data_IF_801030855035
#
_entry.id   IF_801030855035
#
_cell.length_a   1.000
_cell.length_b   1.000
_cell.length_c   1.000
_cell.angle_alpha   90.00
_cell.angle_beta   90.00
_cell.angle_gamma   90.00
#
_symmetry.space_group_name_H-M   'P 1'
#
loop_
_entity.id
_entity.type
_entity.pdbx_description
1 polymer ?
#
# COMPACT_ATOMS: atom_id res chain seq x y z
N UNK A 1 16.39 15.41 -27.23
CA UNK A 1 16.44 15.66 -25.70
C UNK A 1 15.59 14.80 -24.75
N UNK A 2 14.31 14.92 -24.98
CA UNK A 2 13.62 13.83 -23.91
C UNK A 2 13.68 12.40 -24.40
N UNK A 3 14.41 11.89 -25.74
CA UNK A 3 14.65 10.50 -26.44
C UNK A 3 16.55 10.03 -26.12
N UNK A 4 17.05 11.11 -25.73
CA UNK A 4 18.11 10.90 -25.25
C UNK A 4 18.38 10.85 -23.97
N UNK A 5 17.56 11.15 -23.15
CA UNK A 5 17.28 11.47 -21.56
C UNK A 5 16.48 9.85 -21.34
N UNK A 6 15.48 9.71 -22.31
CA UNK A 6 15.19 7.90 -22.52
C UNK A 6 16.22 7.06 -22.83
N UNK A 7 16.86 7.31 -23.91
CA UNK A 7 18.47 6.88 -23.65
C UNK A 7 19.28 5.71 -23.42
N UNK A 8 19.60 6.90 -21.97
CA UNK A 8 20.33 6.46 -21.06
C UNK A 8 19.84 5.66 -20.02
N UNK A 9 18.65 5.38 -19.83
CA UNK A 9 18.15 5.02 -18.76
C UNK A 9 16.86 3.80 -18.81
N UNK A 10 16.72 3.22 -20.18
CA UNK A 10 15.87 2.05 -20.33
C UNK A 10 15.45 0.96 -18.98
N UNK A 11 16.58 0.92 -18.55
CA UNK A 11 17.11 -0.21 -17.61
C UNK A 11 17.46 0.26 -15.74
N UNK A 12 15.90 -0.34 -15.32
CA UNK A 12 16.46 0.36 -13.63
C UNK A 12 17.06 -0.53 -12.85
N UNK A 13 17.61 -2.26 -13.37
CA UNK A 13 18.39 -2.74 -12.33
C UNK A 13 20.22 -2.38 -13.58
N UNK A 14 19.73 -2.11 -14.39
CA UNK A 14 20.48 -2.31 -15.22
C UNK A 14 21.53 -0.95 -15.50
N UNK A 15 21.15 0.33 -14.98
CA UNK A 15 21.33 1.65 -15.06
C UNK A 15 22.41 1.84 -13.66
N UNK A 16 22.04 1.21 -12.55
CA UNK A 16 22.72 1.29 -11.82
C UNK A 16 23.42 0.48 -11.86
N UNK A 17 23.88 -0.60 -12.04
CA UNK A 17 24.66 -1.51 -12.53
C UNK A 17 25.71 -1.23 -13.71
N UNK A 18 25.75 -0.57 -14.51
CA UNK A 18 26.27 0.26 -15.68
C UNK A 18 26.59 0.97 -15.31
N UNK A 19 26.03 2.20 -14.60
CA UNK A 19 26.70 3.29 -13.52
C UNK A 19 27.66 2.88 -12.54
N UNK A 20 27.66 1.92 -11.85
CA UNK A 20 28.64 1.27 -11.37
C UNK A 20 29.49 0.92 -11.67
N UNK A 21 29.17 0.12 -12.51
CA UNK A 21 30.52 -1.15 -13.62
C UNK A 21 31.05 0.39 -13.93
N UNK A 22 30.86 1.45 -14.84
CA UNK A 22 31.79 2.57 -15.42
C UNK A 22 32.16 3.38 -14.33
N UNK A 23 32.04 3.56 -13.16
CA UNK A 23 32.36 4.37 -12.10
C UNK A 23 33.55 3.11 -11.45
N UNK A 24 33.64 1.98 -11.06
CA UNK A 24 34.58 0.77 -10.90
C UNK A 24 35.82 0.68 -12.16
N UNK A 25 35.36 0.28 -13.08
CA UNK A 25 35.84 0.51 -14.21
C UNK A 25 37.59 1.54 -14.48
N UNK A 26 36.68 2.58 -13.73
CA UNK A 26 37.80 4.31 -13.97
C UNK A 26 38.37 4.19 -12.65
N UNK A 27 38.04 3.70 -11.20
CA UNK A 27 38.80 3.48 -10.37
C UNK A 27 39.75 2.54 -10.57
N UNK A 28 39.15 1.30 -11.14
CA UNK A 28 40.37 0.32 -11.06
C UNK A 28 41.84 0.87 -12.15
N UNK A 29 41.00 1.74 -12.92
CA UNK A 29 42.25 2.70 -14.42
C UNK A 29 42.96 3.65 -13.82
N UNK A 30 42.55 3.98 -12.82
CA UNK A 30 43.07 5.61 -11.91
C UNK A 30 44.19 4.74 -10.94
N UNK A 31 44.33 3.95 -10.03
CA UNK A 31 44.91 2.99 -9.34
C UNK A 31 45.93 2.41 -10.30
N UNK A 32 45.92 2.32 -11.62
CA UNK A 32 46.75 1.34 -12.64
C UNK A 32 47.49 2.34 -13.20
N UNK A 33 46.88 3.95 -13.45
CA UNK A 33 47.99 5.13 -14.40
C UNK A 33 47.52 6.35 -13.91
N UNK A 34 48.56 7.23 -13.56
CA UNK A 34 48.03 8.18 -13.30
C UNK A 34 47.62 9.39 -14.66
N UNK A 35 46.17 9.56 -14.34
CA UNK A 35 45.27 10.09 -15.44
C UNK A 35 44.87 11.27 -14.74
N UNK A 36 44.78 12.30 -15.61
CA UNK A 36 44.07 13.48 -15.46
C UNK A 36 43.02 13.29 -14.75
N UNK A 37 42.07 14.44 -13.86
CA UNK A 37 41.01 14.26 -13.58
C UNK A 37 40.06 14.68 -14.50
N UNK A 38 40.12 15.54 -15.28
CA UNK A 38 39.61 15.87 -16.60
C UNK A 38 38.89 15.08 -17.64
N UNK A 39 40.13 14.27 -17.69
CA UNK A 39 40.36 12.65 -18.75
C UNK A 39 39.86 11.56 -17.88
N UNK A 40 39.68 11.50 -17.09
CA UNK A 40 38.53 10.20 -15.97
C UNK A 40 37.34 10.66 -16.02
N UNK A 41 36.83 11.62 -16.06
CA UNK A 41 35.47 12.28 -16.55
C UNK A 41 35.08 11.90 -17.69
N UNK A 42 35.71 12.00 -18.85
CA UNK A 42 35.13 12.13 -19.92
C UNK A 42 34.82 10.57 -20.63
N UNK A 43 36.06 9.64 -19.66
CA UNK A 43 36.14 8.02 -19.97
C UNK A 43 34.97 7.91 -19.13
N UNK A 44 34.82 8.33 -18.16
CA UNK A 44 33.32 7.56 -17.48
C UNK A 44 32.21 8.24 -18.61
N UNK A 45 31.92 9.22 -18.82
CA UNK A 45 30.77 9.58 -19.68
C UNK A 45 30.52 8.85 -20.57
N UNK A 46 31.92 8.75 -21.35
CA UNK A 46 31.86 7.58 -22.87
C UNK A 46 31.63 6.36 -22.16
N UNK A 47 31.93 5.88 -21.30
CA UNK A 47 32.22 4.02 -20.92
C UNK A 47 30.54 4.22 -20.33
N UNK A 48 30.00 4.54 -19.96
CA UNK A 48 28.92 4.89 -19.34
C UNK A 48 27.80 4.94 -20.77
N UNK A 49 27.72 5.81 -21.67
CA UNK A 49 27.02 6.29 -22.71
C UNK A 49 26.80 4.63 -23.42
N UNK A 50 28.31 4.39 -23.82
CA UNK A 50 28.32 3.04 -24.67
C UNK A 50 27.78 2.14 -24.00
N UNK A 51 28.11 1.45 -22.92
CA UNK A 51 27.32 0.62 -21.78
C UNK A 51 25.76 0.85 -22.16
N UNK A 52 25.05 2.27 -21.68
CA UNK A 52 23.78 1.92 -22.13
C UNK A 52 23.53 1.82 -23.55
N UNK A 53 24.22 2.51 -24.45
CA UNK A 53 23.51 1.99 -26.18
C UNK A 53 24.33 0.35 -26.47
N UNK A 54 24.43 -0.19 -25.43
CA UNK A 54 24.72 -1.99 -25.77
C UNK A 54 23.50 -2.86 -24.98
N UNK A 55 23.18 -2.17 -24.00
CA UNK A 55 22.09 -2.54 -23.30
C UNK A 55 20.92 -2.38 -24.08
N UNK A 56 20.81 -1.41 -24.54
CA UNK A 56 19.66 -0.77 -25.51
C UNK A 56 19.10 -2.07 -26.58
N UNK A 57 20.59 -2.61 -27.23
CA UNK A 57 20.13 -3.27 -28.47
C UNK A 57 20.27 -4.74 -27.83
N UNK A 58 20.70 -4.72 -26.75
CA UNK A 58 20.63 -6.73 -26.02
C UNK A 58 18.90 -6.80 -25.87
N UNK A 59 18.19 -5.62 -25.13
CA UNK A 59 16.55 -5.95 -24.53
C UNK A 59 15.95 -5.34 -25.49
N UNK A 60 15.55 -5.18 -26.09
CA UNK A 60 14.30 -3.82 -26.66
C UNK A 60 12.72 -4.40 -25.97
N UNK A 61 11.98 -5.17 -25.37
CA UNK A 61 11.29 -5.33 -24.78
C UNK A 61 10.44 -4.25 -23.63
N UNK A 62 11.78 -3.75 -23.10
CA UNK A 62 11.61 -2.66 -21.70
C UNK A 62 11.31 -1.76 -22.24
N UNK A 63 11.19 -1.52 -23.11
CA UNK A 63 10.33 0.33 -23.56
C UNK A 63 8.87 0.15 -22.97
N UNK A 64 8.29 -0.84 -22.72
CA UNK A 64 7.18 -0.69 -22.63
C UNK A 64 7.04 -0.57 -21.18
N UNK A 65 7.78 -0.51 -20.42
CA UNK A 65 7.60 -0.46 -18.91
C UNK A 65 7.30 1.60 -18.15
N UNK A 66 8.01 2.29 -19.00
CA UNK A 66 7.44 3.69 -18.81
C UNK A 66 6.49 4.14 -20.26
N UNK A 67 5.20 4.37 -19.95
CA UNK A 67 4.54 4.64 -20.82
C UNK A 67 5.00 5.97 -22.19
N UNK A 68 5.80 5.94 -22.77
CA UNK A 68 7.01 6.34 -23.52
C UNK A 68 6.01 6.26 -25.42
N UNK A 69 5.17 4.91 -25.28
CA UNK A 69 4.53 4.80 -26.33
C UNK A 69 3.36 5.60 -26.18
N UNK A 70 2.83 5.85 -25.20
CA UNK A 70 2.04 6.96 -25.03
C UNK A 70 1.92 8.50 -25.55
N UNK A 71 3.28 8.42 -25.47
CA UNK A 71 3.37 10.42 -25.85
C UNK A 71 4.73 10.47 -27.17
N UNK A 72 5.05 9.44 -27.78
CA UNK A 72 5.91 9.68 -28.59
C UNK A 72 6.23 8.18 -29.46
N UNK A 73 5.20 7.91 -30.54
CA UNK A 73 5.55 6.95 -31.52
C UNK A 73 6.23 6.25 -32.46
N UNK A 74 7.60 6.59 -31.97
CA UNK A 74 8.96 6.54 -32.71
C UNK A 74 9.48 4.88 -32.56
N UNK A 75 9.79 4.59 -33.99
CA UNK A 75 10.16 3.23 -34.09
C UNK A 75 11.70 3.32 -33.40
N UNK A 76 11.88 1.98 -32.97
CA UNK A 76 13.19 1.58 -32.48
C UNK A 76 14.35 1.97 -33.41
N UNK A 77 14.01 1.49 -34.56
CA UNK A 77 15.47 2.09 -35.49
C UNK A 77 15.58 4.04 -35.05
N UNK A 78 14.28 4.80 -35.31
CA UNK A 78 14.89 6.48 -34.99
C UNK A 78 14.84 6.76 -33.67
N UNK A 79 15.01 5.77 -32.51
CA UNK A 79 15.63 5.69 -31.66
C UNK A 79 17.15 5.21 -31.34
N UNK A 80 17.54 4.25 -31.69
CA UNK A 80 19.17 4.01 -32.00
C UNK A 80 19.80 5.10 -32.92
N UNK A 81 19.20 5.73 -33.96
CA UNK A 81 19.80 6.66 -34.66
C UNK A 81 19.86 7.85 -34.20
N UNK A 82 19.02 8.57 -33.20
CA UNK A 82 19.32 9.31 -32.18
C UNK A 82 20.29 9.37 -31.20
N UNK A 83 20.42 7.79 -30.57
CA UNK A 83 21.20 7.44 -29.51
C UNK A 83 22.40 7.54 -30.43
N UNK A 84 22.63 6.81 -31.66
CA UNK A 84 24.02 6.91 -32.23
C UNK A 84 24.83 8.49 -32.49
N UNK A 85 24.03 9.55 -32.43
CA UNK A 85 24.21 10.71 -32.78
C UNK A 85 24.37 11.53 -31.77
N UNK A 86 23.78 11.17 -30.73
CA UNK A 86 24.27 11.69 -29.27
C UNK A 86 25.53 10.86 -28.66
N UNK A 87 25.65 9.55 -28.98
CA UNK A 87 26.88 9.19 -28.61
C UNK A 87 28.41 10.05 -29.38
N UNK A 88 28.15 10.11 -30.58
CA UNK A 88 28.93 10.79 -31.65
C UNK A 88 29.50 12.27 -31.08
N UNK A 89 28.62 12.82 -30.77
CA UNK A 89 28.64 14.15 -30.00
C UNK A 89 29.15 13.78 -28.56
N UNK A 90 29.30 13.15 -27.67
CA UNK A 90 29.84 13.10 -26.63
C UNK A 90 31.74 12.19 -27.17
N UNK A 91 31.69 11.89 -27.96
CA UNK A 91 33.27 11.46 -28.22
C UNK A 91 33.58 12.59 -29.24
N UNK A 92 32.93 13.53 -30.14
CA UNK A 92 33.48 14.51 -30.54
C UNK A 92 33.92 15.57 -29.20
N UNK A 93 32.41 15.96 -28.57
CA UNK A 93 33.96 16.31 -27.20
C UNK A 93 34.78 16.30 -26.49
N UNK A 94 34.60 14.90 -26.07
CA UNK A 94 36.02 14.11 -25.86
C UNK A 94 37.69 14.50 -26.60
N UNK A 95 37.18 14.23 -27.59
CA UNK A 95 38.14 14.67 -28.62
C UNK A 95 38.49 16.34 -28.72
N UNK A 96 37.59 17.11 -28.65
CA UNK A 96 38.08 18.74 -28.94
C UNK A 96 38.30 18.88 -27.01
N UNK A 97 37.77 18.41 -26.42
CA UNK A 97 38.38 18.43 -25.00
C UNK A 97 39.82 17.73 -24.62
N UNK A 98 40.26 17.02 -25.09
CA UNK A 98 42.11 16.73 -26.00
C UNK A 98 42.26 17.68 -26.38
N UNK A 99 42.24 18.68 -27.23
CA UNK A 99 42.42 19.84 -27.60
C UNK A 99 43.12 21.07 -27.11
N UNK A 100 42.23 20.79 -25.68
CA UNK A 100 42.10 22.04 -24.34
C UNK A 100 41.50 22.92 -24.74
N UNK A 101 40.28 22.76 -25.46
CA UNK A 101 39.19 23.42 -25.86
C UNK A 101 38.10 23.77 -24.66
N UNK A 102 38.32 24.28 -23.37
CA UNK A 102 37.35 24.24 -22.28
C UNK A 102 36.37 24.90 -22.32
N UNK A 103 35.84 25.39 -23.25
CA UNK A 103 34.44 25.97 -23.21
C UNK A 103 33.38 25.19 -23.66
N UNK A 104 33.87 24.53 -24.63
CA UNK A 104 32.77 23.22 -25.55
C UNK A 104 32.50 22.45 -24.05
N UNK A 105 33.39 21.78 -23.37
CA UNK A 105 33.52 21.07 -22.36
C UNK A 105 32.47 20.91 -21.24
N UNK A 106 32.82 22.98 -20.85
CA UNK A 106 31.90 23.16 -19.70
C UNK A 106 30.44 23.54 -20.01
N UNK A 107 29.71 23.65 -21.11
CA UNK A 107 29.11 23.62 -22.26
C UNK A 107 28.30 21.70 -21.87
N UNK A 108 28.99 20.97 -22.53
CA UNK A 108 28.37 19.49 -22.44
C UNK A 108 27.93 18.71 -20.98
N UNK A 109 29.02 19.46 -19.89
CA UNK A 109 28.97 19.07 -18.31
C UNK A 109 27.30 19.90 -17.87
N UNK A 110 27.24 21.15 -18.49
CA UNK A 110 26.22 21.65 -18.08
C UNK A 110 24.68 21.06 -18.28
N UNK A 111 24.66 21.09 -19.74
CA UNK A 111 24.43 19.61 -20.12
C UNK A 111 23.70 18.16 -19.81
N UNK A 112 24.80 17.76 -19.84
CA UNK A 112 24.60 16.44 -18.52
C UNK A 112 24.46 16.55 -17.85
N UNK A 113 24.69 17.62 -16.67
CA UNK A 113 23.80 18.07 -15.35
C UNK A 113 22.54 18.38 -15.49
N UNK A 114 21.85 19.16 -16.20
CA UNK A 114 20.49 19.20 -16.79
C UNK A 114 19.83 18.03 -16.61
N UNK A 115 20.32 17.55 -17.83
CA UNK A 115 19.51 15.92 -18.08
C UNK A 115 19.11 15.12 -17.35
N UNK A 116 20.77 15.32 -16.28
CA UNK A 116 20.38 14.50 -15.12
C UNK A 116 19.67 14.14 -13.96
N UNK A 117 19.20 15.53 -13.93
CA UNK A 117 17.84 16.27 -12.63
C UNK A 117 16.69 15.97 -13.19
N UNK A 118 16.85 16.33 -14.65
CA UNK A 118 15.08 16.09 -15.17
C UNK A 118 14.71 14.82 -14.99
N UNK A 119 16.03 13.68 -15.51
CA UNK A 119 16.09 12.18 -15.09
C UNK A 119 15.42 11.92 -13.78
N UNK A 120 16.21 12.69 -12.96
CA UNK A 120 16.14 11.99 -11.61
C UNK A 120 14.34 12.56 -11.29
N UNK A 121 13.89 13.36 -11.48
CA UNK A 121 12.58 14.08 -11.35
C UNK A 121 11.73 13.44 -12.11
N UNK A 122 11.82 12.69 -13.06
CA UNK A 122 10.61 11.83 -14.11
C UNK A 122 10.67 10.22 -13.02
N UNK A 123 11.98 9.63 -13.47
CA UNK A 123 12.16 8.58 -12.06
C UNK A 123 11.70 8.63 -11.39
N UNK A 124 11.49 9.32 -10.15
CA UNK A 124 11.25 9.88 -8.78
C UNK A 124 9.32 9.71 -9.02
N UNK A 125 8.73 10.23 -10.04
CA UNK A 125 7.64 10.14 -9.96
C UNK A 125 7.52 9.06 -10.80
N UNK A 126 8.02 8.20 -10.94
CA UNK A 126 7.75 6.67 -11.23
C UNK A 126 7.92 5.70 -10.74
N UNK A 127 8.02 6.15 -8.88
CA UNK A 127 8.50 5.41 -7.72
C UNK A 127 9.80 4.52 -8.16
N UNK A 128 10.92 5.06 -9.09
CA UNK A 128 12.43 4.17 -9.40
C UNK A 128 13.44 5.26 -8.53
N UNK A 129 13.56 4.86 -7.05
CA UNK A 129 14.02 5.31 -6.20
C UNK A 129 16.44 5.25 -6.78
N UNK A 130 16.32 4.09 -6.92
CA UNK A 130 17.70 4.18 -7.31
C UNK A 130 17.89 5.04 -8.47
N UNK A 131 17.23 4.92 -9.39
CA UNK A 131 17.67 5.61 -10.40
C UNK A 131 17.52 7.48 -10.53
N UNK A 132 16.43 8.06 -9.62
CA UNK A 132 16.89 9.09 -8.99
C UNK A 132 17.88 9.46 -7.69
N UNK A 133 18.50 8.89 -7.25
CA UNK A 133 19.80 8.98 -6.45
C UNK A 133 20.74 8.86 -7.58
N UNK A 134 21.01 8.05 -8.52
CA UNK A 134 22.13 8.59 -9.69
C UNK A 134 21.52 9.48 -10.49
N UNK A 135 20.70 10.08 -10.64
CA UNK A 135 20.39 10.95 -11.53
C UNK A 135 20.98 12.41 -10.80
N UNK A 136 20.30 12.37 -9.58
CA UNK A 136 21.09 13.37 -8.55
C UNK A 136 22.68 13.83 -8.55
N UNK A 137 23.36 12.13 -8.26
CA UNK A 137 24.41 12.54 -8.01
C UNK A 137 25.26 12.29 -9.40
N UNK A 138 24.61 12.06 -10.74
CA UNK A 138 25.62 12.50 -12.08
C UNK A 138 25.42 13.89 -12.48
N UNK A 139 23.80 14.12 -12.16
CA UNK A 139 23.96 15.86 -12.85
C UNK A 139 24.28 16.55 -11.66
N UNK A 140 25.07 16.79 -10.44
CA UNK A 140 25.44 17.16 -9.02
C UNK A 140 27.23 17.43 -9.67
N UNK A 141 28.04 15.90 -9.91
CA UNK A 141 29.11 15.95 -10.97
C UNK A 141 29.42 16.56 -11.74
N UNK A 142 28.48 16.28 -12.49
CA UNK A 142 28.44 17.07 -13.96
C UNK A 142 27.86 18.56 -14.10
N UNK A 143 27.56 19.29 -12.70
CA UNK A 143 27.38 20.72 -12.77
C UNK A 143 28.85 21.63 -12.13
N UNK A 144 29.16 20.46 -11.40
CA UNK A 144 30.60 21.13 -10.19
C UNK A 144 31.67 21.30 -11.04
N UNK A 145 31.57 20.14 -12.32
CA UNK A 145 32.77 19.81 -13.37
C UNK A 145 32.91 21.30 -14.11
N UNK A 146 32.22 21.98 -14.50
CA UNK A 146 32.73 23.36 -15.52
C UNK A 146 33.22 24.25 -14.37
N UNK A 147 33.18 24.29 -13.27
CA UNK A 147 33.38 25.47 -12.47
C UNK A 147 35.06 25.13 -11.64
N UNK A 148 35.77 23.72 -11.64
CA UNK A 148 37.35 23.77 -11.52
C UNK A 148 37.84 23.10 -12.44
N UNK A 149 39.15 23.65 -13.01
CA UNK A 149 40.07 23.52 -13.71
C UNK A 149 41.06 22.48 -12.85
N UNK A 150 40.69 21.95 -11.76
CA UNK A 150 41.74 21.46 -11.10
C UNK A 150 40.37 20.40 -9.92
N UNK A 151 40.14 19.33 -9.64
CA UNK A 151 39.82 18.54 -8.59
C UNK A 151 40.59 19.00 -7.71
N UNK A 152 41.06 19.75 -7.13
CA UNK A 152 41.91 20.30 -5.78
C UNK A 152 41.23 21.00 -5.04
N UNK A 153 39.66 20.77 -4.89
CA UNK A 153 38.85 21.12 -4.58
C UNK A 153 38.88 21.72 -2.82
N UNK A 154 39.45 20.78 -2.36
CA UNK A 154 39.65 20.52 -1.11
C UNK A 154 41.32 21.04 -0.81
N UNK A 155 42.33 21.42 -1.89
CA UNK A 155 43.76 21.34 -1.38
C UNK A 155 44.04 22.60 -1.92
N UNK A 156 43.68 23.47 -2.32
CA UNK A 156 43.80 25.38 -2.92
C UNK A 156 42.68 26.04 -1.53
N UNK A 157 43.44 26.75 -0.89
CA UNK A 157 43.02 27.46 0.82
C UNK A 157 41.88 28.69 0.15
N UNK A 158 41.26 28.71 -1.31
CA UNK A 158 40.65 30.18 -1.96
C UNK A 158 39.57 30.16 -1.04
N UNK A 159 39.21 30.78 -0.16
CA UNK A 159 37.72 30.95 0.27
C UNK A 159 36.49 30.81 -0.37
N UNK A 160 36.64 31.65 -2.00
CA UNK A 160 35.62 31.15 -2.66
C UNK A 160 35.13 29.81 -3.14
N UNK A 161 36.46 29.05 -3.32
CA UNK A 161 36.18 27.68 -3.43
C UNK A 161 35.03 26.82 -2.46
N UNK A 162 35.81 26.98 -1.08
CA UNK A 162 35.26 26.14 -0.32
C UNK A 162 33.91 26.79 -0.13
N UNK A 163 33.48 28.27 0.11
CA UNK A 163 31.70 28.54 0.13
C UNK A 163 31.05 28.07 -0.93
N UNK A 164 31.33 27.77 -2.24
CA UNK A 164 31.09 26.99 -3.29
C UNK A 164 30.85 25.21 -2.94
N UNK A 165 31.26 24.99 -2.36
CA UNK A 165 31.69 23.27 -1.67
C UNK A 165 30.50 23.60 -0.81
N UNK A 166 30.84 24.30 0.12
CA UNK A 166 29.33 24.33 1.18
C UNK A 166 27.62 24.49 0.75
N UNK A 167 27.61 25.30 -0.35
CA UNK A 167 26.75 25.92 -0.88
C UNK A 167 26.25 24.71 -1.56
N UNK A 168 27.07 23.64 -2.42
CA UNK A 168 26.80 22.43 -3.01
C UNK A 168 26.49 21.30 -1.80
N UNK A 169 26.87 21.47 -0.73
CA UNK A 169 26.22 20.22 0.03
C UNK A 169 25.14 20.66 0.80
N UNK A 170 25.00 21.90 0.84
CA UNK A 170 23.40 22.32 1.61
C UNK A 170 22.69 22.09 0.39
N UNK A 171 22.56 22.12 -0.42
CA UNK A 171 22.01 21.96 -2.04
C UNK A 171 21.57 20.31 -2.32
N UNK A 172 22.41 19.75 -1.94
CA UNK A 172 22.41 18.04 -2.29
C UNK A 172 21.72 17.40 -0.83
N UNK A 173 21.71 18.40 0.42
CA UNK A 173 21.12 17.58 1.73
C UNK A 173 19.64 18.16 1.63
N UNK A 174 19.19 19.46 1.16
CA UNK A 174 18.12 20.24 0.76
C UNK A 174 17.11 18.99 -0.31
N UNK A 175 17.65 18.80 -0.97
CA UNK A 175 17.56 18.28 -2.44
C UNK A 175 16.69 16.64 -1.93
N UNK A 176 17.95 16.13 -1.37
CA UNK A 176 17.67 14.67 -0.17
C UNK A 176 16.41 14.39 0.69
N UNK A 177 16.93 15.95 1.12
CA UNK A 177 15.16 16.12 2.28
C UNK A 177 14.11 15.89 1.65
N UNK A 178 14.03 16.74 0.68
CA UNK A 178 12.71 17.09 -0.46
C UNK A 178 12.39 15.46 -0.59
N UNK A 179 13.57 14.42 -1.34
CA UNK A 179 13.19 13.34 -1.75
C UNK A 179 12.39 12.54 -0.63
N UNK A 180 13.34 12.36 0.58
CA UNK A 180 12.52 11.81 1.68
C UNK A 180 11.21 11.66 1.70
N UNK A 181 10.99 13.09 1.92
CA UNK A 181 10.12 13.70 2.27
C UNK A 181 8.96 12.92 1.58
N UNK A 182 8.98 13.01 0.10
CA UNK A 182 8.28 13.06 -1.02
C UNK A 182 7.86 11.15 -0.99
N UNK A 183 9.17 10.56 -1.04
CA UNK A 183 9.09 8.79 -0.52
C UNK A 183 8.03 8.49 0.77
N UNK A 184 7.86 9.80 1.79
CA UNK A 184 6.96 9.37 3.03
C UNK A 184 5.62 9.74 2.26
N UNK A 185 5.57 10.64 1.78
CA UNK A 185 3.97 11.01 1.16
C UNK A 185 3.55 10.19 -0.33
N UNK A 186 4.64 9.37 -0.84
CA UNK A 186 3.72 8.27 -1.53
C UNK A 186 3.90 6.98 -0.94
N UNK A 187 4.66 6.49 -0.31
CA UNK A 187 4.55 5.38 0.60
C UNK A 187 3.36 5.04 1.50
N UNK A 188 3.22 6.68 1.86
CA UNK A 188 1.89 6.58 2.65
C UNK A 188 0.31 6.78 2.20
N UNK A 189 0.49 6.90 0.82
CA UNK A 189 -0.56 7.00 -0.28
C UNK A 189 -0.92 5.79 -0.98
N UNK A 190 0.50 4.99 -0.47
CA UNK A 190 0.01 3.78 -1.38
C UNK A 190 -0.23 2.57 -0.36
N UNK A 191 0.19 2.79 0.66
CA UNK A 191 -0.67 2.34 1.97
C UNK A 191 -2.05 2.41 2.09
N UNK A 192 -2.13 3.33 1.99
CA UNK A 192 -3.65 3.70 2.27
C UNK A 192 -4.49 3.21 1.09
N UNK A 193 -4.07 3.24 -0.35
CA UNK A 193 -4.69 3.10 -1.54
C UNK A 193 -5.44 1.45 -1.44
N UNK A 194 -4.11 0.92 -0.82
CA UNK A 194 -4.06 -0.79 -0.65
C UNK A 194 -5.25 -0.78 0.77
N UNK A 195 -4.95 0.09 1.57
CA UNK A 195 -6.02 -0.45 2.67
C UNK A 195 -7.47 0.03 2.64
N UNK A 196 -8.19 1.02 1.30
CA UNK A 196 -8.73 1.08 0.57
C UNK A 196 -9.58 -0.04 -0.20
N UNK A 197 -8.65 -0.67 -0.75
CA UNK A 197 -8.98 -1.46 -1.78
C UNK A 197 -9.07 -3.19 -0.98
N UNK A 198 -8.71 -2.69 0.07
CA UNK A 198 -8.66 -4.12 1.44
C UNK A 198 -10.25 -4.17 2.17
N UNK A 199 -10.55 -2.62 2.44
CA UNK A 199 -11.69 -2.25 3.16
C UNK A 199 -12.77 -2.43 1.40
N UNK A 200 -13.15 -2.36 0.35
CA UNK A 200 -13.58 -2.14 -0.50
C UNK A 200 -14.47 -3.70 -0.55
N UNK A 201 -12.82 -4.62 -0.54
CA UNK A 201 -12.83 -6.04 -1.18
C UNK A 201 -14.03 -6.70 0.01
N UNK A 202 -13.47 -6.38 1.90
CA UNK A 202 -14.23 -6.82 2.28
C UNK A 202 -15.45 -6.55 2.85
N UNK A 203 -16.28 -4.83 2.12
CA UNK A 203 -17.42 -5.02 2.07
C UNK A 203 -18.01 -6.04 1.06
N UNK A 204 -17.79 -6.23 -0.27
CA UNK A 204 -18.29 -6.63 -1.09
C UNK A 204 -18.65 -8.26 -0.26
N UNK A 205 -17.29 -8.99 -0.04
CA UNK A 205 -17.51 -10.45 0.72
C UNK A 205 -18.67 -10.55 1.86
N UNK A 206 -19.18 -8.86 2.69
CA UNK A 206 -19.72 -9.04 3.70
C UNK A 206 -20.88 -9.01 2.76
N UNK A 207 -21.24 -8.15 2.35
CA UNK A 207 -22.24 -7.97 1.29
C UNK A 207 -22.99 -9.23 1.06
N UNK A 208 -22.25 -10.40 0.05
CA UNK A 208 -22.43 -11.38 -0.61
C UNK A 208 -22.95 -12.38 0.67
N UNK A 209 -22.32 -12.40 1.51
CA UNK A 209 -22.52 -13.11 2.95
C UNK A 209 -23.96 -13.23 3.26
N UNK A 210 -23.99 -12.04 3.61
CA UNK A 210 -25.76 -11.31 3.78
C UNK A 210 -26.79 -11.68 2.83
N UNK A 211 -26.22 -11.64 1.68
CA UNK A 211 -27.13 -11.73 1.01
C UNK A 211 -27.52 -13.23 1.07
N UNK A 212 -26.70 -14.10 0.55
CA UNK A 212 -26.37 -15.79 0.23
C UNK A 212 -27.44 -16.19 2.10
N UNK A 213 -27.23 -15.22 3.00
CA UNK A 213 -27.75 -16.06 3.99
C UNK A 213 -29.45 -15.99 4.36
N UNK A 214 -29.92 -14.30 3.38
CA UNK A 214 -30.95 -14.16 2.76
C UNK A 214 -31.95 -14.79 2.19
N UNK A 215 -31.15 -15.16 1.07
CA UNK A 215 -31.45 -15.99 0.08
C UNK A 215 -31.60 -17.51 0.42
N UNK A 216 -31.00 -18.21 1.52
CA UNK A 216 -30.70 -19.42 1.88
C UNK A 216 -32.14 -19.43 2.40
N UNK A 217 -32.39 -18.32 3.82
CA UNK A 217 -33.63 -18.53 4.68
C UNK A 217 -34.86 -18.64 3.50
N UNK A 218 -34.91 -17.05 2.82
CA UNK A 218 -35.96 -17.04 1.70
C UNK A 218 -36.72 -18.02 1.32
N UNK A 219 -35.56 -18.74 0.67
CA UNK A 219 -36.05 -19.70 -0.46
C UNK A 219 -36.42 -20.95 0.35
N UNK A 220 -36.17 -20.99 1.35
CA UNK A 220 -36.31 -22.68 2.73
C UNK A 220 -37.66 -21.99 3.53
N UNK A 221 -38.33 -21.00 3.20
CA UNK A 221 -39.51 -20.75 3.35
C UNK A 221 -40.05 -20.35 2.16
N UNK A 222 -40.29 -20.47 1.21
CA UNK A 222 -40.84 -20.05 0.12
C UNK A 222 -41.36 -21.64 -0.62
N UNK A 223 -40.30 -22.66 0.09
CA UNK A 223 -40.66 -23.88 -0.84
C UNK A 223 -42.19 -24.28 -0.22
N UNK A 224 -42.53 -23.76 1.38
CA UNK A 224 -43.93 -24.46 1.58
C UNK A 224 -43.70 -25.49 2.54
N UNK A 225 -42.57 -25.91 2.47
CA UNK A 225 -42.25 -27.24 3.84
C UNK A 225 -42.86 -27.07 5.35
N UNK A 226 -42.29 -25.70 5.30
CA UNK A 226 -42.50 -25.16 6.57
C UNK A 226 -43.66 -24.84 6.96
N UNK A 227 -44.54 -24.04 5.82
CA UNK A 227 -45.93 -23.80 6.40
C UNK A 227 -46.49 -24.83 6.68
N UNK A 228 -46.61 -26.00 5.65
CA UNK A 228 -47.33 -27.12 5.73
C UNK A 228 -46.85 -27.95 6.72
N UNK A 229 -45.40 -27.88 7.40
CA UNK A 229 -45.34 -28.30 8.75
C UNK A 229 -46.09 -27.38 10.17
N UNK A 230 -46.36 -26.66 9.91
CA UNK A 230 -47.23 -25.33 10.84
C UNK A 230 -48.59 -25.30 10.64
N UNK A 231 -48.86 -26.25 9.73
CA UNK A 231 -50.81 -26.11 9.40
C UNK A 231 -51.29 -27.22 10.57
N UNK A 232 -52.64 -26.96 10.74
CA UNK A 232 -53.77 -28.07 11.66
C UNK A 232 -53.48 -29.60 10.52
N UNK A 233 -52.54 -30.17 11.78
CA UNK A 233 -52.88 -31.57 11.00
C UNK A 233 -51.20 -31.69 10.84
N UNK A 234 -50.21 -30.88 11.16
CA UNK A 234 -48.51 -31.43 11.18
C UNK A 234 -47.58 -32.02 11.73
N UNK A 235 -46.98 -33.22 11.44
CA UNK A 235 -46.66 -33.64 12.68
C UNK A 235 -45.54 -32.87 13.05
N UNK A 236 -44.86 -32.63 14.50
CA UNK A 236 -43.71 -31.75 15.33
C UNK A 236 -42.77 -32.41 14.67
N UNK A 237 -42.53 -34.26 13.83
CA UNK A 237 -41.60 -34.47 13.48
C UNK A 237 -40.99 -34.08 12.06
N UNK A 238 -42.06 -33.09 11.23
CA UNK A 238 -41.73 -32.63 10.16
C UNK A 238 -41.12 -31.43 10.24
N UNK A 239 -40.89 -30.92 11.53
CA UNK A 239 -40.41 -29.66 11.93
C UNK A 239 -39.36 -29.81 11.68
N UNK A 240 -38.51 -30.99 12.37
CA UNK A 240 -37.02 -30.78 12.85
C UNK A 240 -36.06 -31.32 11.43
N UNK A 241 -36.51 -32.28 10.80
CA UNK A 241 -36.62 -32.41 9.85
C UNK A 241 -36.27 -31.16 8.92
N UNK A 242 -37.23 -30.37 8.18
CA UNK A 242 -37.37 -29.17 8.10
C UNK A 242 -36.10 -28.16 8.37
N UNK A 243 -35.85 -28.23 9.46
CA UNK A 243 -34.98 -27.27 9.77
C UNK A 243 -33.41 -27.84 10.20
N UNK A 244 -33.49 -29.33 10.13
CA UNK A 244 -32.29 -29.93 9.86
C UNK A 244 -31.62 -30.06 8.31
N UNK A 245 -32.59 -30.27 7.53
CA UNK A 245 -32.59 -29.72 5.87
C UNK A 245 -31.91 -28.58 5.41
N UNK A 246 -32.67 -27.21 5.93
CA UNK A 246 -32.24 -25.90 6.49
C UNK A 246 -30.99 -26.00 6.25
N UNK A 247 -30.24 -26.04 7.59
CA UNK A 247 -29.31 -26.03 8.39
C UNK A 247 -28.19 -26.63 7.41
N UNK A 248 -28.27 -27.69 6.91
CA UNK A 248 -27.31 -28.50 6.05
C UNK A 248 -27.01 -27.86 4.54
N UNK A 249 -28.21 -27.29 4.54
CA UNK A 249 -28.38 -26.42 3.13
C UNK A 249 -27.46 -25.14 3.27
N UNK A 250 -27.81 -24.72 4.16
CA UNK A 250 -27.04 -23.37 4.70
C UNK A 250 -25.73 -23.45 4.17
N UNK A 251 -24.81 -24.52 4.80
CA UNK A 251 -23.69 -25.01 4.28
C UNK A 251 -22.87 -23.76 5.23
N UNK A 252 -22.97 -24.00 6.46
CA UNK A 252 -22.41 -23.34 7.40
C UNK A 252 -22.49 -21.86 7.85
N UNK A 253 -23.08 -21.20 7.03
CA UNK A 253 -23.42 -20.17 6.91
C UNK A 253 -24.69 -20.04 8.34
N UNK A 254 -25.28 -20.72 8.36
CA UNK A 254 -26.15 -20.43 9.85
C UNK A 254 -25.32 -21.17 10.67
N UNK A 255 -25.73 -20.66 12.13
CA UNK A 255 -24.89 -21.19 13.43
C UNK A 255 -26.44 -22.09 14.10
N UNK A 256 -26.95 -21.75 13.49
CA UNK A 256 -28.60 -22.35 14.28
C UNK A 256 -29.61 -21.37 13.31
N UNK A 257 -30.90 -22.66 13.40
CA UNK A 257 -32.26 -22.07 12.80
C UNK A 257 -33.21 -22.36 13.90
N UNK A 258 -34.34 -21.18 14.12
CA UNK A 258 -35.50 -21.73 15.23
C UNK A 258 -36.58 -21.23 14.52
N UNK A 259 -38.11 -22.04 14.66
CA UNK A 259 -38.91 -21.46 13.78
C UNK A 259 -39.79 -21.16 15.20
N UNK A 260 -40.92 -20.47 15.36
CA UNK A 260 -41.51 -19.97 16.04
C UNK A 260 -43.34 -20.21 15.75
N UNK A 261 -44.37 -19.97 16.53
CA UNK A 261 -45.46 -20.17 16.16
C UNK A 261 -45.90 -18.68 15.99
N UNK A 262 -47.56 -18.71 15.26
CA UNK A 262 -47.81 -16.86 14.89
C UNK A 262 -48.30 -16.30 16.32
N UNK A 263 -47.73 -16.50 17.55
CA UNK A 263 -47.68 -15.98 18.78
C UNK A 263 -46.63 -15.52 19.54
N UNK A 264 -45.64 -16.01 18.71
CA UNK A 264 -43.98 -16.03 19.05
C UNK A 264 -43.13 -16.89 19.52
N UNK A 265 -43.99 -18.31 20.29
CA UNK A 265 -43.69 -18.72 21.01
C UNK A 265 -42.39 -20.19 19.55
N UNK A 266 -41.14 -20.43 20.83
CA UNK A 266 -40.60 -21.44 19.72
C UNK A 266 -40.99 -22.76 19.73
N UNK A 267 -41.70 -23.26 19.08
CA UNK A 267 -41.75 -24.52 18.28
C UNK A 267 -40.43 -25.23 18.33
N UNK A 268 -39.62 -24.97 17.30
CA UNK A 268 -37.96 -25.79 17.34
C UNK A 268 -37.11 -25.20 16.88
N UNK A 269 -35.59 -25.76 16.90
CA UNK A 269 -34.56 -25.35 17.07
C UNK A 269 -33.64 -26.17 16.39
N UNK A 270 -32.86 -26.12 15.29
CA UNK A 270 -31.74 -26.73 15.11
C UNK A 270 -30.21 -25.70 15.14
N UNK A 271 -29.47 -26.71 15.33
CA UNK A 271 -28.91 -27.23 16.10
C UNK A 271 -29.56 -27.42 17.90
N UNK A 272 -30.58 -28.46 18.04
CA UNK A 272 -31.08 -28.36 19.40
C UNK A 272 -30.21 -27.61 20.60
N UNK A 273 -31.02 -27.41 21.30
CA UNK A 273 -30.51 -26.52 22.56
C UNK A 273 -31.56 -26.33 23.64
N UNK A 274 -31.63 -26.86 24.94
CA UNK A 274 -32.30 -27.47 25.61
C UNK A 274 -32.85 -25.68 26.46
N UNK A 275 -32.14 -24.62 26.08
CA UNK A 275 -32.67 -23.35 27.35
C UNK A 275 -33.32 -22.81 25.94
N UNK A 276 -33.48 -23.42 24.67
CA UNK A 276 -34.66 -22.55 23.47
C UNK A 276 -35.67 -22.80 23.51
N UNK A 277 -36.15 -23.90 24.66
CA UNK A 277 -37.52 -24.59 24.37
C UNK A 277 -38.67 -23.99 25.00
N UNK A 278 -39.75 -23.96 24.76
CA UNK A 278 -40.96 -22.81 25.43
C UNK A 278 -40.60 -21.22 25.54
N UNK A 279 -39.11 -21.13 24.69
CA UNK A 279 -38.99 -19.20 24.90
C UNK A 279 -40.09 -18.38 24.39
N UNK A 280 -40.39 -17.61 24.97
CA UNK A 280 -41.33 -16.16 24.08
C UNK A 280 -40.42 -15.34 23.49
N UNK A 281 -40.48 -15.28 22.40
CA UNK A 281 -39.91 -14.12 21.51
C UNK A 281 -40.80 -12.71 20.87
N UNK A 282 -42.22 -12.95 21.34
CA UNK A 282 -43.21 -12.28 21.05
C UNK A 282 -42.87 -10.82 20.91
N UNK A 283 -42.12 -10.18 22.18
CA UNK A 283 -41.81 -9.20 22.25
C UNK A 283 -40.16 -8.67 22.15
N UNK A 284 -39.70 -9.83 20.85
CA UNK A 284 -38.70 -9.09 20.18
C UNK A 284 -38.60 -8.42 18.38
N UNK A 285 -37.95 -7.54 18.30
CA UNK A 285 -37.71 -7.37 16.65
C UNK A 285 -37.79 -8.07 15.67
N UNK A 286 -36.79 -9.20 16.01
CA UNK A 286 -36.61 -10.17 14.75
C UNK A 286 -38.39 -11.40 15.28
N UNK A 287 -39.22 -10.81 15.26
CA UNK A 287 -40.48 -11.44 15.49
C UNK A 287 -41.19 -10.61 15.00
N UNK A 288 -41.83 -9.37 15.85
CA UNK A 288 -42.61 -8.36 15.60
C UNK A 288 -41.86 -7.83 14.25
N UNK A 289 -40.99 -7.88 13.71
CA UNK A 289 -40.45 -6.97 12.68
C UNK A 289 -41.39 -7.62 11.04
N UNK A 290 -40.55 -8.76 10.95
CA UNK A 290 -41.17 -9.66 9.67
C UNK A 290 -43.16 -10.02 9.91
N UNK A 291 -43.00 -9.96 11.28
CA UNK A 291 -44.40 -10.65 11.46
C UNK A 291 -46.13 -9.13 11.11
N UNK A 292 -44.91 -7.82 11.31
CA UNK A 292 -45.60 -6.51 10.85
C UNK A 292 -45.56 -6.59 9.77
N UNK A 293 -43.90 -6.43 9.00
CA UNK A 293 -43.97 -5.91 8.00
C UNK A 293 -44.18 -6.64 6.75
N UNK A 294 -44.37 -7.68 6.91
CA UNK A 294 -44.28 -9.27 5.87
C UNK A 294 -43.16 -9.57 5.21
N UNK A 295 -41.86 -8.73 5.70
CA UNK A 295 -40.66 -8.79 4.91
C UNK A 295 -39.84 -9.20 5.92
N UNK A 296 -38.33 -9.67 4.88
CA UNK A 296 -37.11 -10.14 5.85
C UNK A 296 -36.94 -9.42 6.84
N UNK A 297 -36.86 -9.34 8.02
CA UNK A 297 -35.93 -8.52 9.09
C UNK A 297 -34.46 -8.91 8.75
N UNK A 298 -33.82 -7.80 9.57
CA UNK A 298 -32.06 -8.42 9.80
C UNK A 298 -32.08 -7.69 11.12
N UNK A 299 -31.26 -8.22 12.11
CA UNK A 299 -30.87 -7.39 13.48
C UNK A 299 -30.08 -6.91 13.52
N UNK A 300 -29.05 -6.38 14.20
CA UNK A 300 -27.82 -5.70 14.68
C UNK A 300 -27.28 -6.88 15.54
N UNK A 301 -26.30 -6.68 16.40
CA UNK A 301 -25.34 -7.77 16.89
C UNK A 301 -26.44 -8.08 18.39
N UNK A 302 -26.99 -9.22 19.00
CA UNK A 302 -27.97 -9.61 19.72
C UNK A 302 -27.11 -10.14 20.90
N UNK A 303 -26.59 -9.78 22.14
CA UNK A 303 -26.11 -10.69 23.01
C UNK A 303 -27.65 -11.53 23.35
N UNK A 304 -27.14 -12.83 23.34
CA UNK A 304 -28.33 -13.95 24.07
C UNK A 304 -28.30 -13.54 25.70
N UNK A 305 -29.96 -13.50 26.15
CA UNK A 305 -29.68 -13.74 27.67
C UNK A 305 -29.07 -15.01 28.56
N UNK A 306 -29.68 -16.05 27.37
CA UNK A 306 -29.00 -17.00 28.21
C UNK A 306 -27.17 -17.13 27.73
N UNK A 307 -26.61 -17.72 29.38
CA UNK A 307 -25.29 -18.14 29.31
C UNK A 307 -25.03 -19.09 28.37
N UNK A 308 -23.91 -19.30 27.42
CA UNK A 308 -23.14 -20.01 27.12
C UNK A 308 -23.51 -19.71 25.17
N UNK A 309 -24.22 -19.29 24.72
CA UNK A 309 -24.96 -18.47 23.87
C UNK A 309 -23.98 -17.41 23.52
N UNK A 310 -23.14 -17.25 22.29
CA UNK A 310 -22.52 -16.81 21.24
C UNK A 310 -23.70 -15.54 21.06
N UNK A 311 -22.92 -14.73 21.19
CA UNK A 311 -23.62 -13.51 20.31
C UNK A 311 -23.76 -13.23 18.69
N UNK A 312 -25.20 -13.04 18.13
CA UNK A 312 -25.13 -13.48 17.11
C UNK A 312 -25.90 -12.51 16.08
N UNK A 313 -25.88 -12.24 14.67
CA UNK A 313 -26.74 -11.51 13.84
C UNK A 313 -27.89 -12.30 13.90
N UNK A 314 -29.48 -12.21 13.78
CA UNK A 314 -30.41 -12.79 13.41
C UNK A 314 -30.88 -12.05 11.82
N UNK A 315 -31.16 -13.11 10.77
CA UNK A 315 -32.10 -12.89 9.86
C UNK A 315 -33.33 -13.72 10.46
N UNK A 316 -34.68 -12.85 9.97
CA UNK A 316 -36.02 -13.72 9.98
C UNK A 316 -37.22 -12.82 9.23
N UNK A 317 -37.81 -14.43 8.86
CA UNK A 317 -38.56 -14.38 7.41
C UNK A 317 -40.07 -14.96 8.11
N UNK A 318 -40.93 -14.08 7.95
CA UNK A 318 -42.18 -14.60 8.21
C UNK A 318 -42.64 -15.91 7.19
N UNK A 319 -43.45 -16.21 8.16
CA UNK A 319 -43.99 -17.21 7.38
C UNK A 319 -45.88 -17.42 6.76
N UNK A 320 -46.05 -17.62 6.16
CA UNK A 320 -47.39 -17.68 5.67
C UNK A 320 -48.03 -19.03 5.16
N UNK A 321 -49.32 -19.16 5.66
CA UNK A 321 -50.21 -20.38 4.69
C UNK A 321 -49.86 -19.81 3.27
N UNK A 322 -51.43 -20.91 2.43
CA UNK A 322 -51.75 -20.72 1.15
C UNK A 322 -52.62 -19.31 1.00
N UNK A 323 -52.97 -19.14 1.97
CA UNK A 323 -54.39 -18.04 2.15
C UNK A 323 -53.59 -16.78 3.26
N UNK A 324 -52.10 -16.38 2.68
CA UNK A 324 -51.34 -15.40 3.22
C UNK A 324 -51.85 -15.14 4.59
N UNK A 325 -52.42 -16.40 5.62
CA UNK A 325 -52.29 -16.24 7.06
C UNK A 325 -51.29 -16.14 7.67
N UNK A 326 -50.45 -15.38 8.48
CA UNK A 326 -49.42 -15.29 9.23
C UNK A 326 -49.13 -16.81 10.21
N UNK A 327 -48.31 -17.67 9.59
CA UNK A 327 -48.21 -19.10 10.58
C UNK A 327 -46.94 -18.70 11.80
N UNK A 328 -45.84 -17.57 11.75
CA UNK A 328 -44.75 -17.62 13.03
C UNK A 328 -43.62 -17.22 12.15
N UNK A 329 -42.50 -17.02 12.71
CA UNK A 329 -41.30 -16.73 11.88
C UNK A 329 -40.29 -17.70 12.04
N UNK A 330 -39.48 -18.06 10.80
CA UNK A 330 -38.49 -18.83 10.62
C UNK A 330 -36.85 -17.73 10.74
N UNK A 331 -36.54 -17.83 11.50
CA UNK A 331 -35.27 -17.18 12.23
C UNK A 331 -33.73 -18.15 12.40
N UNK A 332 -33.41 -17.33 11.71
CA UNK A 332 -31.35 -17.96 11.41
C UNK A 332 -30.54 -17.21 11.96
N UNK A 333 -29.56 -17.96 12.66
CA UNK A 333 -28.31 -16.90 13.31
C UNK A 333 -27.42 -16.86 12.37
N UNK A 334 -26.52 -16.03 12.02
CA UNK A 334 -25.58 -15.94 11.22
C UNK A 334 -24.43 -16.60 11.63
N UNK A 335 -23.70 -16.67 10.94
CA UNK A 335 -22.36 -17.94 11.54
C UNK A 335 -20.97 -16.78 11.08
N UNK A 336 -20.72 -15.78 12.39
CA UNK A 336 -20.01 -14.89 12.51
C UNK A 336 -18.75 -14.98 12.27
N UNK A 337 -18.51 -16.44 12.86
CA UNK A 337 -17.19 -17.09 12.61
C UNK A 337 -16.78 -17.43 10.94
N UNK A 338 -17.64 -18.11 10.51
CA UNK A 338 -16.98 -18.23 9.20
C UNK A 338 -17.26 -16.95 8.33
N UNK A 339 -18.06 -15.80 8.65
CA UNK A 339 -17.67 -15.04 7.86
C UNK A 339 -16.54 -14.19 8.07
N UNK A 340 -15.69 -14.20 9.51
CA UNK A 340 -14.46 -14.04 10.03
C UNK A 340 -13.50 -14.95 8.91
N UNK A 341 -13.66 -15.81 9.15
CA UNK A 341 -12.87 -16.79 8.15
C UNK A 341 -12.70 -16.35 6.29
N UNK A 342 -13.92 -15.98 6.03
CA UNK A 342 -14.10 -15.24 4.67
C UNK A 342 -13.13 -14.26 4.23
N UNK A 343 -13.46 -13.26 5.28
CA UNK A 343 -12.79 -11.47 5.45
C UNK A 343 -11.38 -12.05 5.55
N UNK A 344 -10.60 -13.22 6.58
CA UNK A 344 -9.21 -13.32 6.82
C UNK A 344 -8.65 -13.95 5.57
N UNK A 345 -9.37 -14.48 4.45
CA UNK A 345 -8.78 -15.29 3.02
C UNK A 345 -8.32 -14.45 2.31
N UNK A 346 -9.76 -12.80 2.18
CA UNK A 346 -9.48 -11.97 0.98
C UNK A 346 -8.84 -10.95 1.62
N UNK A 347 -8.44 -10.48 3.28
CA UNK A 347 -7.30 -9.82 3.81
C UNK A 347 -6.14 -10.21 4.41
N UNK A 348 -5.19 -10.23 3.08
CA UNK A 348 -3.83 -11.14 3.51
C UNK A 348 -3.12 -9.21 4.14
N UNK A 349 -2.79 -9.86 4.99
CA UNK A 349 -1.53 -9.50 5.75
C UNK A 349 -1.64 -9.56 7.65
N UNK A 350 -0.60 -9.93 7.77
CA UNK A 350 -0.26 -10.00 9.24
C UNK A 350 -0.51 -8.81 9.97
N UNK A 351 -0.18 -7.75 9.37
CA UNK A 351 -0.17 -6.37 9.77
C UNK A 351 -1.65 -5.39 10.18
N UNK A 352 -2.36 -6.03 9.51
CA UNK A 352 -4.05 -5.17 9.31
C UNK A 352 -4.83 -5.57 9.87
N UNK A 353 -5.91 -5.14 10.81
CA UNK A 353 -6.96 -5.58 11.89
C UNK A 353 -8.25 -5.28 10.90
N UNK A 354 -8.91 -6.49 10.83
CA UNK A 354 -10.48 -6.39 9.99
C UNK A 354 -11.00 -6.13 10.88
N UNK A 355 -12.02 -4.75 11.11
CA UNK A 355 -13.44 -4.96 12.43
C UNK A 355 -14.81 -4.99 11.13
N UNK A 356 -16.03 -5.41 11.62
CA UNK A 356 -17.08 -4.64 11.04
C UNK A 356 -18.08 -3.87 12.04
N UNK A 357 -18.82 -3.43 12.33
CA UNK A 357 -20.24 -2.46 12.77
C UNK A 357 -21.18 -2.63 12.07
N UNK A 358 -22.46 -3.10 12.78
CA UNK A 358 -23.73 -3.17 12.74
C UNK A 358 -23.84 -2.05 12.12
N UNK A 359 -25.31 -1.87 11.78
CA UNK A 359 -25.75 0.00 11.04
C UNK A 359 -26.50 0.91 12.64
N UNK A 360 -26.06 -0.08 13.86
CA UNK A 360 -26.06 0.70 15.16
C UNK A 360 -24.63 1.35 15.82
N UNK A 361 -23.99 1.16 15.17
CA UNK A 361 -22.14 1.02 15.35
C UNK A 361 -21.51 -0.03 16.29
N UNK A 362 -22.45 -0.58 17.11
CA UNK A 362 -22.29 -1.92 17.68
C UNK A 362 -20.95 -2.95 16.48
N UNK A 363 -19.86 -3.07 17.23
CA UNK A 363 -18.81 -4.33 16.51
C UNK A 363 -19.68 -5.72 16.16
N UNK A 364 -19.87 -6.35 15.23
CA UNK A 364 -19.85 -7.32 14.88
C UNK A 364 -18.82 -8.72 14.79
N UNK A 365 -17.68 -7.72 14.58
CA UNK A 365 -16.44 -8.61 14.45
C UNK A 365 -15.21 -7.53 15.12
N UNK A 366 -14.35 -8.13 15.94
CA UNK A 366 -13.20 -6.88 16.16
C UNK A 366 -12.36 -8.29 16.49
N UNK A 367 -10.97 -8.27 15.61
CA UNK A 367 -9.72 -8.69 16.00
C UNK A 367 -9.05 -8.58 17.49
N UNK A 368 -8.83 -7.34 17.41
CA UNK A 368 -8.39 -6.50 18.38
C UNK A 368 -8.21 -7.00 19.42
N UNK A 369 -9.45 -7.13 20.26
CA UNK A 369 -10.11 -7.66 21.36
C UNK A 369 -10.36 -9.08 21.08
N UNK A 370 -9.55 -9.50 21.66
CA UNK A 370 -8.85 -11.18 21.78
C UNK A 370 -9.78 -11.57 23.22
N UNK A 371 -11.05 -10.98 23.70
CA UNK A 371 -11.78 -11.68 24.11
C UNK A 371 -13.15 -11.57 23.63
N UNK A 372 -13.75 -12.54 22.88
CA UNK A 372 -15.18 -12.53 23.14
C UNK A 372 -16.12 -11.96 22.15
N UNK A 373 -16.77 -11.84 21.41
CA UNK A 373 -17.65 -11.42 20.45
C UNK A 373 -18.75 -10.36 21.75
N UNK A 374 -18.23 -10.75 23.00
CA UNK A 374 -18.70 -10.19 23.79
C UNK A 374 -18.66 -8.75 24.60
N UNK A 375 -17.19 -8.28 24.14
CA UNK A 375 -16.64 -7.26 24.65
C UNK A 375 -16.59 -5.50 23.51
N UNK A 376 -17.75 -5.96 22.27
CA UNK A 376 -18.03 -5.49 21.15
C UNK A 376 -19.16 -4.43 21.88
N UNK A 377 -20.31 -5.18 22.62
CA UNK A 377 -21.17 -4.54 22.86
C UNK A 377 -20.34 -3.81 24.27
N UNK A 378 -19.79 -3.82 24.92
CA UNK A 378 -19.22 -3.15 26.33
C UNK A 378 -18.37 -1.72 25.91
N UNK A 379 -17.99 -2.15 24.75
CA UNK A 379 -17.26 -0.96 24.00
C UNK A 379 -18.34 0.30 23.77
N UNK A 380 -19.13 0.50 24.18
CA UNK A 380 -20.12 2.08 23.63
C UNK A 380 -18.66 2.85 23.75
N UNK A 381 -17.67 2.59 22.63
CA UNK A 381 -16.73 3.37 22.67
C UNK A 381 -17.28 4.63 22.22
N UNK A 382 -17.10 5.54 23.65
CA UNK A 382 -17.19 6.84 22.82
C UNK A 382 -16.40 7.71 21.44
N UNK A 383 -15.82 6.54 20.52
CA UNK A 383 -15.28 7.16 19.18
C UNK A 383 -16.24 7.70 18.62
N UNK A 384 -16.25 9.15 18.87
CA UNK A 384 -17.05 9.97 18.16
C UNK A 384 -16.58 9.78 16.59
N UNK A 385 -14.99 9.13 16.29
CA UNK A 385 -14.74 8.90 15.09
C UNK A 385 -15.77 7.69 14.13
N UNK A 386 -16.18 6.69 14.94
CA UNK A 386 -16.61 5.58 13.99
C UNK A 386 -18.07 6.20 13.18
N UNK A 387 -18.11 7.89 13.57
CA UNK A 387 -19.05 8.57 12.70
C UNK A 387 -18.56 8.96 11.48
N UNK A 388 -17.14 9.51 11.12
CA UNK A 388 -16.58 9.92 10.18
C UNK A 388 -15.99 9.19 9.49
N UNK A 389 -16.86 8.95 7.90
CA UNK A 389 -16.46 8.38 7.15
C UNK A 389 -15.68 9.19 6.53
N UNK A 390 -13.90 8.12 6.20
CA UNK A 390 -12.85 8.71 5.48
C UNK A 390 -11.39 7.92 5.94
N UNK A 391 -10.67 7.94 5.48
CA UNK A 391 -9.00 7.98 5.17
C UNK A 391 -8.86 8.85 6.76
N UNK A 392 -8.36 8.18 7.48
CA UNK A 392 -7.91 8.68 8.79
C UNK A 392 -6.72 8.25 9.65
N UNK A 393 -5.65 9.69 10.09
CA UNK A 393 -4.77 8.69 10.77
C UNK A 393 -5.20 9.21 12.01
N UNK A 394 -5.25 8.41 12.90
CA UNK A 394 -5.96 8.18 14.52
C UNK A 394 -5.21 7.34 15.81
N UNK A 395 -5.63 7.55 16.80
CA UNK A 395 -5.29 6.62 18.25
C UNK A 395 -6.24 5.74 18.42
N UNK A 396 -5.44 4.61 18.42
CA UNK A 396 -6.79 3.98 18.86
C UNK A 396 -6.71 3.88 20.79
N UNK A 397 -7.34 3.00 21.06
CA UNK A 397 -8.16 2.58 22.91
C UNK A 397 -6.82 2.57 23.50
N UNK A 398 -5.42 1.80 22.74
CA UNK A 398 -4.31 1.62 23.61
C UNK A 398 -3.34 2.86 23.66
N UNK A 399 -3.77 3.62 22.48
CA UNK A 399 -3.19 5.23 22.42
C UNK A 399 -2.43 4.85 21.42
N UNK A 400 -2.24 3.84 20.46
CA UNK A 400 -1.06 3.63 19.20
C UNK A 400 -1.84 4.25 18.04
N UNK A 401 -0.77 5.24 17.18
CA UNK A 401 -1.11 5.91 16.03
C UNK A 401 -1.09 4.54 15.13
N UNK A 402 -2.56 4.84 14.24
CA UNK A 402 -2.85 3.47 13.38
C UNK A 402 -3.09 4.70 12.07
N UNK A 403 -3.50 4.31 10.59
CA UNK A 403 -3.77 4.32 9.91
C UNK A 403 -5.10 3.62 9.62
N UNK A 404 -6.38 4.40 9.23
CA UNK A 404 -7.91 3.53 9.22
C UNK A 404 -7.96 4.18 7.96
N UNK A 405 -9.10 2.49 7.11
CA UNK A 405 -9.81 2.90 6.02
C UNK A 405 -11.41 2.31 6.42
N UNK A 406 -12.27 2.89 5.97
CA UNK A 406 -13.61 2.30 6.34
C UNK A 406 -14.29 2.06 4.75
N UNK A 407 -15.14 1.51 4.74
CA UNK A 407 -16.17 1.20 3.18
C UNK A 407 -17.51 0.68 4.37
N UNK A 408 -18.40 1.39 3.30
CA UNK A 408 -19.97 0.97 4.09
C UNK A 408 -20.58 -0.48 3.15
N UNK A 409 -21.24 -1.08 3.46
CA UNK A 409 -21.56 -1.99 3.49
C UNK A 409 -23.15 -1.88 2.68
N UNK A 410 -22.97 -1.85 1.36
CA UNK A 410 -24.35 -0.93 1.05
C UNK A 410 -25.61 -2.16 1.18
N UNK A 411 -26.63 -1.16 1.14
CA UNK A 411 -28.10 -1.91 1.73
C UNK A 411 -28.02 -2.11 2.95
N UNK A 412 -27.20 -2.22 3.84
CA UNK A 412 -27.40 -2.94 5.04
C UNK A 412 -27.08 -1.49 6.42
N UNK A 413 -26.26 -0.67 5.76
CA UNK A 413 -25.97 0.59 6.43
C UNK A 413 -24.73 0.56 7.91
N UNK A 414 -24.03 -1.45 7.19
CA UNK A 414 -22.78 -1.73 8.31
C UNK A 414 -22.09 -1.09 7.27
N UNK A 415 -20.40 -1.20 8.39
CA UNK A 415 -19.41 -0.39 8.26
C UNK A 415 -18.42 -1.61 8.36
N UNK A 416 -17.44 -1.43 7.17
CA UNK A 416 -15.88 -2.57 7.30
C UNK A 416 -15.19 -1.27 7.96
N UNK A 417 -13.98 -1.71 8.55
CA UNK A 417 -12.51 -0.80 9.01
C UNK A 417 -11.63 -1.71 8.78
N UNK A 418 -10.79 -0.94 8.20
CA UNK A 418 -9.26 -1.83 8.02
C UNK A 418 -8.22 -1.12 8.68
N UNK A 419 -7.63 -1.16 9.69
CA UNK A 419 -6.47 -0.86 10.57
C UNK A 419 -5.14 -1.29 10.27
N UNK A 420 -4.35 -0.42 10.77
CA UNK A 420 -2.69 -1.08 10.56
C UNK A 420 -2.28 -0.03 11.32
N UNK A 421 -1.35 -0.28 12.26
CA UNK A 421 -0.80 0.51 13.07
C UNK A 421 0.42 1.67 11.98
N UNK A 422 0.64 2.57 12.34
CA UNK A 422 1.57 3.38 11.84
C UNK A 422 2.57 2.91 11.52
N UNK A 423 3.51 2.50 13.06
CA UNK A 423 4.99 2.04 12.84
C UNK A 423 5.05 0.54 12.22
N UNK A 424 4.50 -0.35 12.04
CA UNK A 424 4.42 -1.25 11.26
C UNK A 424 4.31 -0.92 9.44
N UNK A 425 3.21 -0.02 9.40
CA UNK A 425 2.95 -0.43 7.57
C UNK A 425 3.74 0.85 7.24
N UNK A 426 4.41 1.54 7.90
CA UNK A 426 5.73 2.64 7.65
C UNK A 426 7.37 2.31 8.05
N UNK A 427 7.22 0.81 8.31
CA UNK A 427 8.25 0.04 9.13
C UNK A 427 9.57 0.29 7.90
N UNK A 428 9.34 -0.01 6.85
CA UNK A 428 10.29 0.02 5.26
C UNK A 428 10.71 1.61 5.02
N UNK A 429 9.67 2.38 5.20
CA UNK A 429 10.05 3.92 5.00
C UNK A 429 11.30 4.10 6.22
N UNK A 430 11.00 3.65 7.17
CA UNK A 430 11.42 4.43 8.67
C UNK A 430 12.82 3.92 8.57
N UNK A 431 13.03 2.89 8.29
CA UNK A 431 14.56 2.11 7.98
C UNK A 431 15.30 2.56 6.75
N UNK A 432 14.82 2.84 5.55
CA UNK A 432 15.09 3.44 4.55
C UNK A 432 15.68 4.79 4.78
N UNK A 433 14.60 5.51 5.34
CA UNK A 433 14.93 6.94 5.71
C UNK A 433 16.38 7.20 7.04
N UNK A 434 15.93 6.01 7.76
CA UNK A 434 17.47 6.05 8.76
C UNK A 434 18.68 6.20 8.44
N UNK A 435 18.76 5.03 7.22
CA UNK A 435 19.56 4.29 6.60
C UNK A 435 20.12 5.60 5.89
N UNK A 436 19.44 6.34 4.95
CA UNK A 436 19.88 7.30 4.14
C UNK A 436 19.93 8.40 5.02
N UNK A 437 19.52 8.75 5.96
CA UNK A 437 20.00 10.07 7.00
C UNK A 437 21.57 9.72 7.25
N UNK A 438 21.68 8.52 7.86
CA UNK A 438 23.31 7.85 8.13
C UNK A 438 24.16 8.16 7.50
N UNK A 439 23.80 7.73 5.83
CA UNK A 439 24.81 7.68 5.00
C UNK A 439 25.36 8.80 4.63
N UNK A 440 24.08 10.19 4.80
CA UNK A 440 24.41 11.72 4.60
C UNK A 440 25.18 12.25 5.78
N UNK A 441 24.88 11.90 7.09
CA UNK A 441 25.71 12.00 8.30
C UNK A 441 27.31 11.53 8.25
N UNK A 442 26.92 10.62 7.72
CA UNK A 442 28.96 10.22 7.38
C UNK A 442 29.75 10.71 6.25
N UNK A 443 28.84 10.76 5.10
CA UNK A 443 29.25 11.09 4.44
C UNK A 443 29.49 12.64 4.03
N UNK A 444 28.96 13.93 5.05
CA UNK A 444 29.31 15.09 5.49
C UNK A 444 30.28 15.04 6.57
N UNK A 445 29.99 14.19 7.57
CA UNK A 445 31.28 14.46 8.76
C UNK A 445 32.57 13.33 8.02
N UNK A 446 32.37 12.45 7.42
CA UNK A 446 33.80 12.12 6.33
C UNK A 446 34.39 13.61 5.88
N UNK A 447 33.40 13.92 4.92
CA UNK A 447 34.02 15.13 4.01
C UNK A 447 34.35 16.33 4.92
N UNK A 448 34.14 16.87 5.99
CA UNK A 448 34.70 17.66 7.00
C UNK A 448 35.63 17.21 7.65
N UNK A 449 35.81 16.25 8.21
CA UNK A 449 37.49 15.59 8.36
C UNK A 449 38.26 15.62 7.13
N UNK A 450 37.81 15.64 6.01
CA UNK A 450 38.73 15.16 4.93
C UNK A 450 39.38 16.39 4.33
N UNK A 451 38.59 17.26 4.77
CA UNK A 451 38.74 19.20 4.41
C UNK A 451 39.51 19.24 5.42
N UNK A 452 39.33 19.24 6.77
CA UNK A 452 40.07 19.38 7.50
C UNK A 452 41.91 18.74 7.53
N UNK A 453 41.48 17.44 7.11
CA UNK A 453 43.42 17.05 7.01
C UNK A 453 43.84 17.74 6.06
N UNK A 454 43.32 17.94 4.98
CA UNK A 454 43.71 18.37 3.79
C UNK A 454 44.00 20.29 4.41
N UNK A 455 43.39 20.55 5.41
CA UNK A 455 44.26 21.73 5.55
C UNK A 455 45.57 21.54 6.61
N UNK A 456 45.32 20.73 7.21
CA UNK A 456 46.58 20.59 8.13
C UNK A 456 47.64 19.81 7.85
N UNK A 457 47.62 18.86 6.80
CA UNK A 457 48.83 18.65 5.91
C UNK A 457 49.41 19.75 5.57
N UNK A 458 48.40 20.91 4.73
CA UNK A 458 49.24 21.62 4.08
C UNK A 458 49.77 22.62 4.59
N UNK A 459 49.67 22.69 6.24
CA UNK A 459 50.02 23.99 7.23
C UNK A 459 51.33 23.16 7.34
N UNK A 460 51.75 21.67 7.93
CA UNK A 460 53.29 21.06 7.91
C UNK A 460 54.21 21.27 7.02
N UNK A 461 53.57 21.12 5.65
CA UNK A 461 54.41 20.93 4.58
C UNK A 461 54.93 22.95 4.24
N UNK A 462 54.47 23.71 4.61
CA UNK A 462 54.82 24.83 4.57
C UNK A 462 55.94 25.38 6.18
N UNK A 463 56.08 24.41 6.82
CA UNK A 463 56.69 24.75 8.06
C UNK A 463 57.81 23.77 7.83
N UNK A 464 57.82 22.61 6.65
CA UNK A 464 59.36 21.79 6.53
C UNK A 464 59.98 22.76 4.73
N UNK A 465 59.66 23.83 4.19
CA UNK A 465 60.18 24.27 3.20
C UNK A 465 60.60 25.89 3.72
N UNK A 466 59.84 26.60 4.85
CA UNK A 466 60.83 27.36 5.33
C UNK A 466 61.76 26.90 6.39
#
# INVERSE_FOLDING_TARGET
>A
MYLILTGIFVFQNYVVAFGYLSLSLILLMSALKKISSYSRYLIFINVLCFLVGVAYILSPESLRALNISAITAFSKNTYIFIWMIFFGLVLLSSYLAYRKNIVFIRLIAVIVGITSFVYAILSFTGGFWGSAVFGIILGSFSMIFPVTDRFDFFRNRNKKESAIGFVWLVVIFLTGSLILRAIHVSLQRSVLAEMENEAETASVITKDFIDRNISILKTSVESGDLANALSEGGAVGDLDRELKKMFLLSNNFFARVIVTDNHGKVLDTYPFYLQSQNVDLSDRDHFIQPAVTGDIYISGLIQPKSSGVSPSVLISSPIFDSNDKFLGVAIASVNLLELQKQLKRAGSDETGMLSLVDSQGNYVLNPGLQKTITSALSEKSGDTSARRVGLTVDYNSDGILEFRASKEVEEYGWKVFVTKPRSMAMKTYSSMGFGIFLFFMMFTTGSLIFAVYLRTEGVNRRIEIN
#
